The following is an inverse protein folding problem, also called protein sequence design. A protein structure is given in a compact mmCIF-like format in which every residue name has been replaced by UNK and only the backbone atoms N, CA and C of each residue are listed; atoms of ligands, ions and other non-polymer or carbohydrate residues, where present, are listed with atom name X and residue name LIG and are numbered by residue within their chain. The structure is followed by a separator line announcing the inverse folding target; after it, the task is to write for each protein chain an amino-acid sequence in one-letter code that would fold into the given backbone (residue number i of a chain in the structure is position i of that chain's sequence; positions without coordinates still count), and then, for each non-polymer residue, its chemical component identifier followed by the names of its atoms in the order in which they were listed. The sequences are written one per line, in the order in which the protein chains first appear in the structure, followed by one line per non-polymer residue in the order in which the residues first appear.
data_IF_407551566143
#
_entry.id   IF_407551566143
#
_cell.length_a   1.000
_cell.length_b   1.000
_cell.length_c   1.000
_cell.angle_alpha   90.00
_cell.angle_beta   90.00
_cell.angle_gamma   90.00
#
_symmetry.space_group_name_H-M   'P 1'
#
loop_
_entity.id
_entity.type
_entity.pdbx_description
1 polymer ?
#
# COMPACT_ATOMS: atom_id res chain seq x y z
N UNK A 1 7.78 -21.94 18.85
CA UNK A 1 7.04 -21.55 19.60
C UNK A 1 6.01 -21.31 18.63
N UNK A 2 5.15 -22.16 19.08
CA UNK A 2 3.56 -22.22 18.41
C UNK A 2 2.93 -21.46 19.38
N UNK A 3 3.04 -22.01 20.73
CA UNK A 3 1.64 -21.39 21.65
C UNK A 3 1.73 -19.89 21.93
N UNK A 4 2.68 -19.41 21.82
CA UNK A 4 2.72 -17.98 22.01
C UNK A 4 1.38 -16.97 20.97
N UNK A 5 2.11 -17.84 19.67
CA UNK A 5 1.03 -16.78 18.80
C UNK A 5 -0.85 -17.41 18.70
N UNK A 6 -0.69 -18.41 19.04
CA UNK A 6 -2.45 -18.77 19.52
C UNK A 6 -2.82 -18.43 20.74
N UNK A 7 -2.19 -17.97 21.59
CA UNK A 7 -2.23 -17.10 22.77
C UNK A 7 -2.96 -15.77 22.55
N UNK A 8 -1.73 -14.78 21.41
CA UNK A 8 -2.29 -13.62 21.01
C UNK A 8 -4.11 -13.81 20.22
N UNK A 9 -4.04 -14.93 19.05
CA UNK A 9 -5.10 -14.66 18.24
C UNK A 9 -6.16 -14.96 19.12
N UNK A 10 -6.04 -15.26 20.30
CA UNK A 10 -7.22 -15.74 21.53
C UNK A 10 -7.14 -14.32 21.93
N UNK A 11 -6.26 -13.64 22.19
CA UNK A 11 -6.81 -11.96 22.58
C UNK A 11 -7.09 -11.31 22.01
N UNK A 12 -7.16 -11.74 20.32
CA UNK A 12 -8.44 -10.45 19.54
C UNK A 12 -9.65 -10.96 19.85
N UNK A 13 -10.45 -12.07 20.19
CA UNK A 13 -11.50 -12.17 20.74
C UNK A 13 -12.17 -11.56 21.85
N UNK A 14 -11.42 -11.33 22.44
CA UNK A 14 -11.70 -10.51 23.71
C UNK A 14 -12.64 -9.14 24.00
N UNK A 15 -13.20 -8.68 24.99
CA UNK A 15 -13.68 -7.52 24.73
C UNK A 15 -13.32 -6.36 24.90
N UNK A 16 -12.13 -6.13 26.10
CA UNK A 16 -11.39 -4.95 25.72
C UNK A 16 -10.30 -4.70 24.70
N UNK A 17 -10.75 -3.44 23.90
CA UNK A 17 -9.92 -3.14 23.04
C UNK A 17 -8.61 -2.22 23.54
N UNK A 18 -8.43 -2.87 24.60
CA UNK A 18 -6.99 -1.96 24.96
C UNK A 18 -5.97 -3.65 24.78
N UNK A 19 -6.60 -4.77 25.47
CA UNK A 19 -5.67 -6.06 24.87
C UNK A 19 -6.11 -6.45 23.53
N UNK A 20 -6.93 -5.92 22.65
CA UNK A 20 -6.88 -6.52 20.86
C UNK A 20 -5.61 -5.35 20.48
N UNK A 21 -5.26 -4.07 20.47
CA UNK A 21 -4.04 -2.81 20.32
C UNK A 21 -3.46 -3.94 20.59
N UNK A 22 -3.05 -4.10 22.01
CA UNK A 22 -1.46 -5.12 22.11
C UNK A 22 -1.22 -6.49 21.44
N UNK A 23 -1.77 -7.36 21.43
CA UNK A 23 -2.28 -8.80 20.60
C UNK A 23 -1.82 -8.54 18.84
N UNK A 24 -2.79 -7.28 18.53
CA UNK A 24 -2.47 -7.21 17.12
C UNK A 24 -0.54 -5.88 16.59
N UNK A 25 -0.53 -5.58 17.48
CA UNK A 25 1.22 -5.11 17.67
C UNK A 25 1.96 -6.57 17.60
N UNK A 26 1.92 -7.08 18.69
CA UNK A 26 2.88 -8.46 19.54
C UNK A 26 2.11 -9.77 17.67
N UNK A 27 1.53 -9.72 17.24
CA UNK A 27 0.93 -10.57 16.05
C UNK A 27 1.60 -9.84 15.13
N UNK A 28 1.94 -8.67 14.70
CA UNK A 28 2.39 -8.03 13.42
C UNK A 28 4.12 -7.96 13.90
N UNK A 29 4.98 -8.30 14.84
CA UNK A 29 5.94 -8.53 14.79
C UNK A 29 6.47 -10.23 14.82
N UNK A 30 5.72 -11.08 15.04
CA UNK A 30 5.97 -12.65 14.77
C UNK A 30 5.47 -12.85 13.44
N UNK A 31 5.52 -11.92 12.26
CA UNK A 31 3.99 -12.62 11.39
C UNK A 31 4.95 -13.36 10.22
N UNK A 32 6.53 -13.06 9.78
CA UNK A 32 6.86 -14.07 9.12
C UNK A 32 7.30 -15.67 9.56
N UNK A 33 6.87 -15.89 10.77
CA UNK A 33 7.05 -17.34 11.10
C UNK A 33 5.34 -18.05 11.32
N UNK A 34 4.28 -17.06 11.89
CA UNK A 34 2.66 -17.27 12.54
C UNK A 34 1.77 -17.11 11.37
N UNK A 35 2.47 -16.77 10.11
CA UNK A 35 1.19 -15.96 9.18
C UNK A 35 -0.08 -17.05 8.96
N UNK A 36 0.58 -18.17 8.68
CA UNK A 36 -0.61 -19.20 8.70
C UNK A 36 -1.44 -19.76 9.36
N UNK A 37 -1.20 -19.68 10.69
CA UNK A 37 -2.37 -19.40 11.99
C UNK A 37 -3.13 -18.10 11.90
N UNK A 38 -2.68 -17.07 11.14
CA UNK A 38 -3.63 -15.46 11.49
C UNK A 38 -4.57 -16.10 10.15
N UNK A 39 -4.27 -16.91 8.87
CA UNK A 39 -4.82 -16.54 7.82
C UNK A 39 -6.34 -17.11 8.22
N UNK A 40 -6.37 -18.33 9.32
CA UNK A 40 -8.03 -18.71 9.84
C UNK A 40 -8.63 -18.10 10.79
N UNK A 41 -7.65 -16.68 11.10
CA UNK A 41 -8.53 -15.84 12.08
C UNK A 41 -8.44 -13.83 11.20
N UNK A 42 -8.00 -14.12 9.87
CA UNK A 42 -8.30 -13.28 8.75
C UNK A 42 -9.62 -12.33 8.71
N UNK A 43 -10.63 -13.27 8.96
CA UNK A 43 -11.97 -12.48 8.77
C UNK A 43 -12.29 -11.51 10.02
N UNK A 44 -11.72 -11.52 11.23
CA UNK A 44 -11.90 -11.06 12.18
C UNK A 44 -11.01 -9.80 12.24
N UNK A 45 -9.79 -10.32 11.98
CA UNK A 45 -9.21 -8.86 11.72
C UNK A 45 -9.40 -8.27 10.48
N UNK A 46 -9.66 -8.51 9.86
CA UNK A 46 -10.35 -7.47 8.73
C UNK A 46 -11.94 -6.89 9.55
N UNK A 47 -12.46 -7.32 9.95
CA UNK A 47 -13.66 -6.60 10.30
C UNK A 47 -12.84 -6.02 11.49
N UNK A 48 -12.29 -5.75 12.69
CA UNK A 48 -11.24 -4.77 13.05
C UNK A 48 -10.75 -4.00 12.25
N UNK A 49 -10.29 -4.19 11.62
CA UNK A 49 -9.95 -2.78 10.41
C UNK A 49 -10.48 -2.07 9.73
N UNK A 50 -11.80 -2.83 9.78
CA UNK A 50 -13.10 -2.06 8.91
C UNK A 50 -13.58 -0.60 10.39
N UNK A 51 -13.49 -1.17 11.48
CA UNK A 51 -14.34 -0.57 12.55
C UNK A 51 -13.59 0.65 12.80
N UNK A 52 -13.81 1.90 12.18
CA UNK A 52 -13.66 2.94 12.49
C UNK A 52 -13.53 3.29 14.11
N UNK A 53 -14.33 2.81 15.18
CA UNK A 53 -14.65 3.26 16.05
C UNK A 53 -13.53 2.22 17.21
N UNK A 54 -12.34 1.40 16.74
CA UNK A 54 -11.86 0.89 17.26
C UNK A 54 -10.34 1.40 17.50
N UNK A 55 -9.60 2.03 18.10
CA UNK A 55 -8.56 2.92 18.04
C UNK A 55 -7.13 2.27 17.44
N UNK A 56 -7.23 0.91 17.24
CA UNK A 56 -5.52 0.51 16.84
C UNK A 56 -6.63 -0.16 14.93
N UNK A 57 -7.45 0.60 14.69
CA UNK A 57 -8.30 -0.23 13.41
C UNK A 57 -6.76 -0.52 11.94
N UNK A 58 -6.06 1.22 11.85
CA UNK A 58 -4.75 1.22 11.09
C UNK A 58 -3.93 0.35 11.75
N UNK A 59 -3.72 -0.17 12.57
CA UNK A 59 -3.00 -1.33 12.97
C UNK A 59 -3.12 -2.92 12.23
N UNK A 60 -4.56 -2.86 12.74
CA UNK A 60 -5.42 -3.96 11.81
C UNK A 60 -5.03 -4.33 10.85
N UNK A 61 -5.81 -3.17 10.14
CA UNK A 61 -5.44 -2.98 8.37
C UNK A 61 -4.35 -3.54 8.09
N UNK A 62 -3.22 -2.66 8.24
CA UNK A 62 -1.99 -2.94 8.44
C UNK A 62 -1.21 -4.40 8.76
N UNK A 63 -2.08 -5.05 9.23
CA UNK A 63 -1.17 -6.45 9.49
C UNK A 63 -2.65 -7.75 9.05
N UNK A 64 -3.94 -6.85 7.97
CA UNK A 64 -4.56 -7.97 7.34
C UNK A 64 -3.97 -7.72 6.03
N UNK A 65 -3.56 -6.91 5.38
CA UNK A 65 -2.31 -6.40 4.36
C UNK A 65 -1.56 -7.15 4.17
N UNK A 66 -0.02 -7.37 5.35
CA UNK A 66 0.39 -8.03 5.04
C UNK A 66 0.24 -9.57 5.52
N UNK A 67 -0.95 -10.25 6.24
CA UNK A 67 -1.47 -11.64 6.20
C UNK A 67 -2.27 -12.11 4.79
N UNK A 68 -2.79 -11.12 4.12
CA UNK A 68 -3.33 -11.10 2.58
C UNK A 68 -2.01 -11.37 1.71
N UNK A 69 -0.76 -10.54 1.95
CA UNK A 69 0.53 -10.67 1.20
C UNK A 69 0.80 -11.82 1.15
N UNK A 70 1.33 -12.74 2.26
CA UNK A 70 1.63 -14.18 2.80
C UNK A 70 0.75 -15.03 2.17
N UNK A 71 -0.39 -15.18 2.27
CA UNK A 71 -1.43 -15.42 1.60
C UNK A 71 -1.71 -15.77 -0.30
N UNK A 72 -1.05 -14.30 -0.57
CA UNK A 72 -0.59 -14.64 -2.04
C UNK A 72 -1.99 -14.02 -2.38
N UNK A 73 -2.96 -12.91 -2.09
CA UNK A 73 -3.87 -12.53 -2.26
C UNK A 73 -3.39 -10.56 -2.24
N UNK A 74 -2.94 -10.41 -3.25
CA UNK A 74 -1.99 -8.90 -3.54
C UNK A 74 -3.20 -8.03 -3.64
N UNK A 75 -4.72 -7.96 -4.26
CA UNK A 75 -5.81 -7.96 -4.42
C UNK A 75 -6.54 -7.26 -2.89
N UNK A 76 -6.30 -7.69 -2.26
CA UNK A 76 -7.05 -7.57 -0.98
C UNK A 76 -5.96 -8.00 -0.07
N UNK A 77 -4.77 -7.79 -0.15
CA UNK A 77 -3.55 -7.06 0.63
C UNK A 77 -3.51 -5.43 0.20
N UNK A 78 -3.72 -5.28 -1.08
CA UNK A 78 -3.76 -3.51 -1.27
C UNK A 78 -5.08 -2.94 -0.82
N UNK A 79 -6.43 -3.60 -1.19
CA UNK A 79 -7.33 -2.25 -0.10
C UNK A 79 -6.95 -2.75 1.07
N UNK A 80 -6.19 -3.41 1.99
CA UNK A 80 -6.25 -3.52 3.66
C UNK A 80 -4.83 -2.39 3.96
N UNK A 81 -3.93 -2.35 2.77
CA UNK A 81 -3.18 -1.46 2.63
C UNK A 81 -3.33 -0.11 2.83
N UNK A 82 -4.36 0.52 1.54
CA UNK A 82 -5.21 1.88 1.53
C UNK A 82 -5.99 1.93 2.97
N UNK A 83 -6.55 1.18 3.22
CA UNK A 83 -7.15 1.51 4.56
C UNK A 83 -5.88 2.16 5.67
N UNK A 84 -5.05 1.49 5.82
CA UNK A 84 -4.02 1.66 6.62
C UNK A 84 -3.43 2.88 6.84
N UNK A 85 -3.53 3.97 5.53
CA UNK A 85 -3.06 5.25 5.58
C UNK A 85 -1.70 5.71 5.29
N UNK A 86 -2.05 6.35 6.45
CA UNK A 86 -0.06 6.59 7.15
C UNK A 86 0.51 5.37 7.50
N UNK A 87 0.13 4.23 8.18
CA UNK A 87 0.96 3.44 8.35
C UNK A 87 1.84 2.55 7.62
N UNK A 88 1.08 2.51 6.42
CA UNK A 88 1.92 2.00 5.20
C UNK A 88 2.80 2.98 4.91
N UNK A 89 4.23 2.59 4.79
CA UNK A 89 5.26 2.89 4.75
C UNK A 89 5.63 2.53 3.81
N UNK A 90 5.37 3.94 2.69
CA UNK A 90 6.29 3.37 1.07
C UNK A 90 7.25 3.48 0.30
N UNK A 91 8.72 3.54 2.04
CA UNK A 91 10.14 4.06 1.80
C UNK A 91 10.80 3.24 2.61
N UNK A 92 9.23 1.73 2.83
CA UNK A 92 10.11 0.24 3.45
C UNK A 92 11.13 -0.25 2.03
N UNK A 93 12.32 -0.80 2.51
CA UNK A 93 12.58 -1.65 1.66
C UNK A 93 12.58 -3.26 1.82
N UNK A 94 11.13 -3.42 2.09
CA UNK A 94 10.55 -4.61 2.37
C UNK A 94 10.48 -5.89 1.15
N UNK A 95 10.56 -6.60 1.42
CA UNK A 95 9.29 -7.48 -0.01
C UNK A 95 8.19 -7.47 -0.27
N UNK A 96 7.36 -6.91 0.66
CA UNK A 96 6.00 -6.78 0.58
C UNK A 96 6.05 -5.64 0.41
N UNK A 97 6.54 -4.53 1.19
CA UNK A 97 6.25 -2.75 0.05
C UNK A 97 6.75 -2.73 -1.26
N UNK A 98 7.27 -3.58 -1.85
CA UNK A 98 7.64 -3.27 -2.97
C UNK A 98 7.01 -4.23 -4.12
N UNK A 99 6.27 -5.26 -3.39
CA UNK A 99 5.08 -5.99 -4.30
C UNK A 99 4.00 -4.98 -4.25
N UNK A 100 3.17 -4.91 -3.02
CA UNK A 100 2.63 -4.16 -2.77
C UNK A 100 2.46 -2.72 -3.84
N UNK A 101 3.46 -1.44 -3.40
CA UNK A 101 3.64 -0.80 -4.47
C UNK A 101 3.39 -1.16 -6.04
N UNK A 102 4.31 -1.68 -6.46
CA UNK A 102 4.59 -2.53 -8.00
C UNK A 102 3.08 -3.15 -8.35
N UNK A 103 1.97 -3.55 -7.32
CA UNK A 103 0.29 -4.01 -7.82
C UNK A 103 0.14 -2.87 -8.20
N UNK A 104 0.04 -1.80 -6.68
CA UNK A 104 -0.82 -0.35 -6.68
C UNK A 104 -0.18 0.35 -8.11
N UNK A 105 0.71 0.67 -8.68
CA UNK A 105 0.95 1.00 -9.84
C UNK A 105 0.27 0.34 -11.05
N UNK A 106 0.54 -1.19 -11.24
CA UNK A 106 -0.35 -1.86 -12.24
C UNK A 106 -1.82 -1.76 -12.57
N UNK A 107 -3.05 -1.84 -10.65
CA UNK A 107 -4.54 -1.15 -10.83
C UNK A 107 -4.26 0.21 -11.20
N UNK A 108 -3.75 0.83 -10.88
CA UNK A 108 -3.92 2.39 -11.42
C UNK A 108 -3.57 2.80 -12.53
N UNK A 109 -2.63 2.16 -13.85
CA UNK A 109 -2.44 1.71 -14.69
C UNK A 109 -3.61 0.83 -15.67
N UNK A 110 -4.11 -0.35 -14.99
CA UNK A 110 -5.68 -0.78 -15.95
C UNK A 110 -6.49 -0.03 -15.46
N UNK A 111 -6.90 0.82 -14.26
CA UNK A 111 -8.09 1.17 -13.94
C UNK A 111 -8.23 2.77 -14.71
N UNK A 112 -7.13 3.50 -15.25
CA UNK A 112 -7.15 4.77 -16.03
C UNK A 112 -7.27 4.07 -17.43
N UNK A 113 -6.57 2.88 -18.00
CA UNK A 113 -6.95 2.54 -19.37
C UNK A 113 -8.59 1.78 -19.60
N UNK A 114 -8.97 1.38 -18.24
CA UNK A 114 -10.42 0.72 -18.94
C UNK A 114 -11.32 1.79 -18.36
N UNK A 115 -11.06 3.32 -17.94
CA UNK A 115 -11.80 4.53 -17.39
C UNK A 115 -12.68 4.32 -16.26
N UNK A 116 -11.97 3.13 -15.29
CA UNK A 116 -12.79 2.99 -14.10
C UNK A 116 -12.17 3.80 -13.40
N UNK A 117 -13.56 4.85 -12.39
CA UNK A 117 -13.01 5.77 -11.54
C UNK A 117 -12.45 5.16 -10.40
N UNK A 118 -10.93 6.01 -10.16
CA UNK A 118 -9.69 5.57 -8.89
C UNK A 118 -9.95 6.46 -7.63
N UNK A 119 -10.29 5.07 -6.62
CA UNK A 119 -10.63 6.04 -5.25
C UNK A 119 -9.61 6.77 -4.99
N UNK A 120 -9.84 7.85 -4.16
CA UNK A 120 -8.65 9.09 -3.85
C UNK A 120 -7.67 8.33 -3.21
N UNK A 121 -8.27 6.97 -2.29
CA UNK A 121 -7.06 6.68 -1.60
C UNK A 121 -5.80 6.12 -2.22
N UNK A 122 -6.15 5.85 -3.68
CA UNK A 122 -5.39 4.90 -4.42
C UNK A 122 -4.53 5.75 -5.07
N UNK A 123 -5.25 7.28 -5.60
CA UNK A 123 -3.84 8.08 -6.11
C UNK A 123 -3.60 8.71 -5.21
N UNK A 124 -3.41 8.87 -3.82
CA UNK A 124 -3.06 9.55 -2.77
C UNK A 124 -2.14 8.94 -2.90
N UNK A 125 -2.18 7.22 -2.14
CA UNK A 125 -0.64 6.20 -2.08
C UNK A 125 0.10 5.98 -3.55
N UNK A 126 -0.32 6.34 -4.52
CA UNK A 126 0.36 6.43 -6.24
C UNK A 126 1.29 7.89 -5.72
N UNK A 127 0.63 9.14 -5.34
CA UNK A 127 1.48 10.26 -5.52
C UNK A 127 2.37 9.81 -4.00
N UNK A 128 2.38 9.24 -3.04
CA UNK A 128 3.12 8.97 -1.62
C UNK A 128 4.43 8.36 -2.52
N UNK A 129 4.30 7.21 -3.39
CA UNK A 129 5.29 6.34 -4.39
C UNK A 129 6.18 7.10 -5.10
N UNK A 130 5.35 7.91 -5.95
CA UNK A 130 6.21 8.73 -7.04
C UNK A 130 7.00 9.81 -6.27
N UNK A 131 6.31 10.65 -4.90
CA UNK A 131 7.67 10.91 -4.03
C UNK A 131 8.64 10.47 -3.86
N UNK A 132 8.16 9.49 -3.56
CA UNK A 132 9.16 8.16 -2.89
C UNK A 132 10.18 7.50 -3.62
N UNK A 133 9.84 7.44 -5.17
CA UNK A 133 10.95 7.25 -6.09
C UNK A 133 11.59 8.66 -6.80
N UNK A 134 11.29 9.77 -6.45
CA UNK A 134 11.42 11.10 -7.23
C UNK A 134 13.23 11.00 -5.92
N UNK A 135 12.71 11.29 -4.57
CA UNK A 135 13.65 11.08 -3.64
C UNK A 135 14.50 10.04 -3.47
N UNK A 136 14.69 9.16 -4.23
CA UNK A 136 15.42 8.13 -4.72
C UNK A 136 16.29 8.31 -5.84
N UNK A 137 15.96 9.06 -6.82
CA UNK A 137 16.41 9.65 -7.93
C UNK A 137 15.81 8.27 -9.10
N UNK A 138 15.09 7.68 -8.82
CA UNK A 138 14.58 6.43 -9.74
C UNK A 138 13.68 7.40 -10.72
N UNK A 139 14.56 7.91 -11.36
CA UNK A 139 13.40 8.63 -12.33
C UNK A 139 12.97 8.07 -13.93
N UNK A 140 13.46 7.20 -14.51
CA UNK A 140 12.97 6.30 -15.36
C UNK A 140 11.90 5.62 -14.90
N UNK A 141 11.52 5.22 -13.38
CA UNK A 141 10.46 4.30 -13.25
C UNK A 141 9.01 5.38 -13.30
N UNK A 142 9.55 6.56 -12.55
CA UNK A 142 8.44 7.70 -12.56
C UNK A 142 8.00 7.90 -14.30
N UNK A 143 8.99 8.18 -14.89
CA UNK A 143 8.60 8.41 -16.47
C UNK A 143 8.16 7.24 -17.27
N UNK A 144 8.52 5.88 -16.51
CA UNK A 144 7.51 4.96 -17.60
C UNK A 144 6.11 5.15 -16.97
N UNK A 145 5.62 5.09 -15.90
CA UNK A 145 3.97 5.60 -15.26
C UNK A 145 3.66 6.54 -15.95
N UNK A 146 4.41 7.47 -16.18
CA UNK A 146 3.88 9.00 -16.40
C UNK A 146 3.18 8.70 -18.58
N UNK A 147 4.08 7.96 -18.92
CA UNK A 147 4.03 7.16 -20.48
C UNK A 147 2.61 6.45 -20.57
N UNK A 148 2.48 5.38 -19.26
CA UNK A 148 1.53 4.56 -19.26
C UNK A 148 0.25 4.93 -19.05
N UNK A 149 0.49 6.62 -17.78
CA UNK A 149 -0.87 7.18 -17.60
C UNK A 149 -1.71 8.33 -17.94
N UNK A 150 -0.52 8.40 -19.57
CA UNK A 150 -0.79 9.55 -20.43
C UNK A 150 -0.82 11.08 -19.05
N UNK A 151 0.29 10.88 -18.43
CA UNK A 151 0.21 12.14 -17.51
C UNK A 151 -0.82 12.49 -16.88
N UNK A 152 -1.86 11.85 -16.98
CA UNK A 152 -3.41 11.78 -16.30
C UNK A 152 -3.50 11.52 -15.19
N UNK A 153 -3.44 12.58 -14.15
CA UNK A 153 -3.70 12.29 -12.76
C UNK A 153 -2.11 12.41 -11.90
N UNK A 154 -1.34 12.76 -12.53
CA UNK A 154 0.22 12.75 -12.13
C UNK A 154 0.16 14.73 -11.33
N UNK A 155 0.49 14.58 -10.46
CA UNK A 155 0.53 16.19 -10.11
C UNK A 155 1.96 16.72 -10.67
N UNK A 156 1.73 17.63 -11.58
CA UNK A 156 2.41 18.52 -13.05
C UNK A 156 3.34 18.89 -11.88
N UNK A 157 3.45 19.51 -10.59
CA UNK A 157 4.32 20.89 -10.20
C UNK A 157 5.42 20.48 -9.48
N UNK A 158 4.95 18.79 -8.73
CA UNK A 158 5.87 18.36 -8.48
C UNK A 158 7.31 17.74 -9.20
N UNK A 159 7.16 17.70 -10.38
CA UNK A 159 8.24 17.26 -11.49
C UNK A 159 8.89 18.76 -11.71
N UNK A 160 9.34 19.79 -11.45
CA UNK A 160 9.73 20.98 -11.29
C UNK A 160 11.02 20.91 -10.87
N UNK A 161 11.10 20.25 -9.34
CA UNK A 161 12.04 19.92 -8.28
C UNK A 161 12.89 18.98 -8.76
N UNK A 162 13.10 18.47 -10.32
CA UNK A 162 13.57 17.25 -10.36
C UNK A 162 15.39 18.04 -11.14
N UNK A 163 16.20 17.10 -10.93
CA UNK A 163 17.56 17.72 -11.63
C UNK A 163 17.08 17.13 -13.05
N UNK A 164 17.58 18.64 -14.15
CA UNK A 164 17.68 18.48 -15.46
C UNK A 164 16.05 18.46 -15.98
N UNK A 165 15.49 19.70 -15.92
CA UNK A 165 13.92 19.42 -16.16
C UNK A 165 14.24 19.16 -17.97
N UNK A 166 14.89 20.07 -18.15
CA UNK A 166 15.22 19.75 -19.74
C UNK A 166 14.90 18.30 -20.58
N UNK A 167 15.15 17.28 -20.43
CA UNK A 167 15.26 16.26 -20.54
C UNK A 167 14.07 16.22 -20.60
N UNK A 168 13.25 15.91 -19.51
CA UNK A 168 11.64 15.54 -19.10
C UNK A 168 11.10 16.72 -19.87
N UNK A 169 11.11 18.26 -20.42
CA UNK A 169 10.72 18.92 -21.17
C UNK A 169 10.79 18.25 -22.39
N UNK A 170 11.25 18.31 -22.97
CA UNK A 170 11.38 17.78 -24.53
C UNK A 170 11.12 16.72 -24.78
N UNK A 171 11.06 15.65 -23.78
CA UNK A 171 10.51 14.54 -23.66
C UNK A 171 9.04 14.22 -24.00
N UNK A 172 8.40 15.46 -22.76
CA UNK A 172 7.23 15.46 -22.64
C UNK A 172 6.16 16.48 -24.01
N UNK A 173 7.37 17.49 -24.59
CA UNK A 173 6.80 18.05 -25.77
C UNK A 173 6.91 17.62 -26.87
N UNK A 174 8.13 16.20 -26.92
CA UNK A 174 7.73 15.64 -27.95
C UNK A 174 6.61 14.65 -28.54
N UNK A 175 5.93 14.30 -27.72
CA UNK A 175 4.45 13.49 -27.33
C UNK A 175 3.48 14.12 -27.68
N UNK A 176 3.06 15.53 -27.45
CA UNK A 176 1.94 16.41 -27.56
C UNK A 176 2.20 17.27 -28.85
N UNK A 177 3.21 17.05 -29.81
CA UNK A 177 3.13 17.01 -30.89
C UNK A 177 2.28 16.45 -32.33
N UNK A 178 2.35 15.26 -31.29
CA UNK A 178 1.79 14.36 -32.14
C UNK A 178 0.02 13.63 -32.02
N UNK A 179 -0.26 14.27 -31.23
CA UNK A 179 -1.84 14.66 -31.06
C UNK A 179 -2.39 15.66 -32.07
#
# INVERSE_FOLDING_TARGET
MKGTTQGLLVLLTEKDSSIKCYAIEQLIQSLPNSWPLMVDYLDKITVLAKLTTFPSHLQAARLASIVCYYYGDSERALEYALLSKQLFDVAADDKYTRKIVSFAFQKYIQNMQKNIPISEDHQVLVQRCIENLLKNKKYSQVLTLSIETHMKGINKDRFRTVPEPCKWRNYIMSRNRHE
#
